data_IF_312312976072
#
_entry.id   IF_312312976072
#
_cell.length_a   1.000
_cell.length_b   1.000
_cell.length_c   1.000
_cell.angle_alpha   90.00
_cell.angle_beta   90.00
_cell.angle_gamma   90.00
#
_symmetry.space_group_name_H-M   'P 1'
#
loop_
_entity.id
_entity.type
_entity.pdbx_description
1 polymer ?
#
# COMPACT_ATOMS: atom_id res chain seq x y z
N UNK A 1 -20.78 23.55 36.18
CA UNK A 1 -19.69 22.57 35.72
C UNK A 1 -19.72 21.30 35.53
N UNK A 2 -20.41 20.86 36.10
CA UNK A 2 -20.76 19.00 35.24
C UNK A 2 -20.52 19.25 33.55
N UNK A 3 -21.45 19.69 32.96
CA UNK A 3 -21.37 19.76 31.71
C UNK A 3 -19.63 20.33 31.40
N UNK A 4 -19.02 21.47 31.84
CA UNK A 4 -17.72 21.44 31.46
C UNK A 4 -17.27 19.86 31.50
N UNK A 5 -17.23 19.13 32.85
CA UNK A 5 -16.66 18.12 32.88
C UNK A 5 -16.58 17.26 31.67
N UNK A 6 -18.56 16.73 31.94
CA UNK A 6 -18.66 15.82 30.20
C UNK A 6 -18.05 15.94 29.11
N UNK A 7 -18.08 17.77 28.86
CA UNK A 7 -17.29 17.77 27.80
C UNK A 7 -16.08 17.66 27.09
N UNK A 8 -15.32 17.55 28.40
CA UNK A 8 -14.14 17.35 28.70
C UNK A 8 -13.67 15.90 28.31
N UNK A 9 -14.52 15.29 29.22
CA UNK A 9 -14.23 13.67 29.16
C UNK A 9 -14.67 13.32 27.51
N UNK A 10 -15.90 13.62 26.88
CA UNK A 10 -16.64 13.24 25.57
C UNK A 10 -15.24 13.68 24.53
N UNK A 11 -14.53 14.85 24.88
CA UNK A 11 -13.84 15.40 24.00
C UNK A 11 -12.58 14.01 23.93
N UNK A 12 -12.06 13.64 25.61
CA UNK A 12 -11.16 13.41 24.83
C UNK A 12 -10.53 11.71 24.78
N UNK A 13 -12.46 11.25 24.71
CA UNK A 13 -12.21 9.79 24.28
C UNK A 13 -12.67 10.10 23.10
N UNK A 14 -12.83 11.10 22.41
CA UNK A 14 -13.08 11.64 20.42
C UNK A 14 -11.70 11.67 19.82
N UNK A 15 -10.72 11.98 20.89
CA UNK A 15 -9.58 12.32 20.37
C UNK A 15 -8.66 10.74 20.58
N UNK A 16 -9.05 9.96 21.31
CA UNK A 16 -8.63 9.25 21.45
C UNK A 16 -8.88 7.87 20.92
N UNK A 17 -10.35 7.81 20.25
CA UNK A 17 -10.81 7.38 19.06
C UNK A 17 -10.41 7.57 17.84
N UNK A 18 -10.29 9.29 17.73
CA UNK A 18 -9.63 9.53 16.28
C UNK A 18 -7.60 8.96 16.14
N UNK A 19 -7.08 9.11 17.43
CA UNK A 19 -5.94 8.52 17.59
C UNK A 19 -5.95 7.19 17.48
N UNK A 20 -6.77 6.05 17.48
CA UNK A 20 -6.51 4.20 17.50
C UNK A 20 -7.34 4.32 16.30
N UNK A 21 -8.13 4.97 15.72
CA UNK A 21 -8.48 4.59 14.05
C UNK A 21 -7.60 5.36 13.04
N UNK A 22 -6.67 6.16 13.63
CA UNK A 22 -5.74 6.90 12.37
C UNK A 22 -4.71 5.58 12.41
N UNK A 23 -4.09 5.36 13.42
CA UNK A 23 -2.65 3.92 14.00
C UNK A 23 -3.81 2.71 13.56
N UNK A 24 -4.84 2.37 13.55
CA UNK A 24 -5.24 1.08 13.25
C UNK A 24 -5.70 0.84 11.49
N UNK A 25 -6.09 1.94 10.84
CA UNK A 25 -6.79 2.11 10.08
C UNK A 25 -5.87 2.55 8.98
N UNK A 26 -4.35 3.91 9.54
CA UNK A 26 -3.76 4.40 8.68
C UNK A 26 -2.52 4.00 8.20
N UNK A 27 -3.45 2.51 7.85
CA UNK A 27 -1.74 1.81 6.74
C UNK A 27 -1.74 2.87 5.25
N UNK A 28 -0.39 2.57 4.93
CA UNK A 28 0.10 2.96 4.09
C UNK A 28 0.37 2.62 2.83
N UNK A 29 -0.52 3.03 1.25
CA UNK A 29 -0.02 2.19 0.36
C UNK A 29 0.99 2.62 -0.78
N UNK A 30 1.57 2.02 -1.21
CA UNK A 30 2.64 2.64 -2.13
C UNK A 30 2.45 2.30 -3.54
N UNK A 31 2.02 3.01 -4.51
CA UNK A 31 2.24 2.50 -5.67
C UNK A 31 3.48 2.74 -6.82
N UNK A 32 4.22 2.07 -6.83
CA UNK A 32 5.61 2.05 -7.44
C UNK A 32 5.47 1.65 -8.60
N UNK A 33 5.87 2.47 -10.02
CA UNK A 33 5.92 1.86 -11.32
C UNK A 33 7.04 3.02 -11.71
N UNK A 34 8.13 2.43 -12.61
CA UNK A 34 8.51 2.72 -13.82
C UNK A 34 8.00 3.19 -14.88
N UNK A 35 7.07 2.85 -14.94
CA UNK A 35 5.89 3.00 -15.94
C UNK A 35 4.38 3.50 -15.42
N UNK A 36 4.03 4.42 -15.53
CA UNK A 36 3.19 5.07 -14.79
C UNK A 36 1.90 3.95 -15.42
N UNK A 37 0.77 3.79 -14.77
CA UNK A 37 -0.75 3.56 -15.25
C UNK A 37 -1.18 5.01 -15.39
N UNK A 38 -2.11 4.67 -16.26
CA UNK A 38 -2.94 5.62 -16.61
C UNK A 38 -3.98 5.76 -15.83
N UNK A 39 -3.99 7.80 -15.54
CA UNK A 39 -4.38 8.64 -15.06
C UNK A 39 -5.83 7.62 -14.01
N UNK A 40 -6.65 7.38 -15.02
CA UNK A 40 -8.13 6.76 -14.84
C UNK A 40 -7.65 5.49 -14.11
N UNK A 41 -7.10 4.34 -13.95
CA UNK A 41 -6.57 3.17 -12.89
C UNK A 41 -5.52 4.15 -11.86
N UNK A 42 -4.69 4.84 -11.73
CA UNK A 42 -4.29 5.68 -10.61
C UNK A 42 -6.05 6.19 -9.83
N UNK A 43 -6.96 7.38 -10.37
CA UNK A 43 -7.81 7.34 -9.29
C UNK A 43 -8.83 6.40 -8.89
N UNK A 44 -9.21 5.18 -9.70
CA UNK A 44 -9.64 4.40 -9.46
C UNK A 44 -8.97 3.68 -8.13
N UNK A 45 -7.65 3.28 -8.20
CA UNK A 45 -6.86 3.10 -7.09
C UNK A 45 -7.13 3.88 -6.00
N UNK A 46 -6.92 5.30 -5.99
CA UNK A 46 -6.83 6.16 -4.91
C UNK A 46 -8.07 6.09 -4.04
N UNK A 47 -9.34 6.53 -5.04
CA UNK A 47 -10.35 6.10 -4.61
C UNK A 47 -10.81 5.18 -3.50
N UNK A 48 -10.29 3.77 -3.60
CA UNK A 48 -10.75 2.62 -3.31
C UNK A 48 -9.76 2.90 -2.15
N UNK A 49 -8.76 3.40 -1.84
CA UNK A 49 -7.74 3.30 -0.90
C UNK A 49 -8.07 4.12 -0.02
N UNK A 50 -8.41 5.29 -0.49
CA UNK A 50 -8.67 6.57 0.45
C UNK A 50 -10.71 6.49 1.19
N UNK A 51 -11.17 5.41 0.47
CA UNK A 51 -13.21 4.84 0.70
C UNK A 51 -11.98 4.04 2.25
N UNK A 52 -11.41 3.24 1.98
CA UNK A 52 -11.28 2.43 3.38
C UNK A 52 -10.24 3.33 3.88
N UNK A 53 -10.18 4.60 4.24
CA UNK A 53 -8.82 5.27 4.96
C UNK A 53 -7.66 4.92 5.26
N UNK A 54 -7.30 4.51 4.19
CA UNK A 54 -5.78 4.05 4.09
C UNK A 54 -5.01 5.56 3.32
N UNK A 55 -3.70 5.96 3.44
CA UNK A 55 -2.62 6.75 2.68
C UNK A 55 -2.65 5.74 1.39
N UNK A 56 -2.17 6.84 0.34
CA UNK A 56 -2.01 6.55 -0.85
C UNK A 56 -0.79 6.82 -0.99
N UNK A 57 0.47 6.62 -1.51
CA UNK A 57 1.33 7.48 -1.65
C UNK A 57 2.27 6.94 -3.26
N UNK A 58 2.30 7.49 -3.81
CA UNK A 58 2.65 7.06 -5.41
C UNK A 58 4.48 7.78 -5.62
N UNK A 59 4.88 6.57 -6.43
CA UNK A 59 6.26 6.73 -6.68
C UNK A 59 6.61 6.22 -8.11
N UNK A 60 6.56 7.20 -9.35
CA UNK A 60 6.04 7.13 -10.93
C UNK A 60 7.38 7.74 -11.39
N UNK A 61 7.61 6.82 -12.43
CA UNK A 61 8.79 7.31 -13.45
C UNK A 61 10.20 7.14 -12.55
N UNK A 62 10.46 6.61 -11.34
CA UNK A 62 11.97 6.29 -10.47
C UNK A 62 12.84 5.63 -11.70
N UNK A 63 14.10 6.60 -11.41
CA UNK A 63 15.35 5.72 -12.05
C UNK A 63 16.34 5.19 -11.40
N UNK A 64 16.16 5.19 -10.29
CA UNK A 64 17.07 4.45 -9.34
C UNK A 64 16.51 3.90 -8.08
N UNK A 65 17.20 2.41 -7.77
CA UNK A 65 16.81 1.71 -7.01
C UNK A 65 16.49 2.44 -5.72
N UNK A 66 17.29 3.01 -5.16
CA UNK A 66 17.45 3.68 -4.02
C UNK A 66 15.71 4.70 -4.15
N UNK A 67 15.37 5.14 -4.58
CA UNK A 67 14.30 5.57 -4.80
C UNK A 67 13.11 4.92 -3.56
N UNK A 68 13.14 3.58 -4.67
CA UNK A 68 12.12 2.52 -4.26
C UNK A 68 12.53 1.98 -2.62
N UNK A 69 13.59 1.83 -2.57
CA UNK A 69 14.15 1.33 -1.37
C UNK A 69 13.95 2.35 -0.04
N UNK A 70 13.49 3.85 -0.49
CA UNK A 70 13.82 4.62 0.53
C UNK A 70 12.40 4.66 0.64
N UNK A 71 11.53 4.62 -0.45
CA UNK A 71 9.73 4.89 -0.52
C UNK A 71 9.22 3.43 0.44
N UNK A 72 9.73 2.23 0.08
CA UNK A 72 9.12 1.35 0.87
C UNK A 72 9.45 1.26 2.77
N UNK A 73 9.73 1.63 2.83
CA UNK A 73 10.91 1.68 4.30
C UNK A 73 9.14 2.01 5.55
N UNK A 74 8.41 2.35 4.83
CA UNK A 74 7.93 3.08 6.28
C UNK A 74 5.98 2.42 5.36
N UNK A 75 5.64 1.55 4.31
CA UNK A 75 4.63 1.22 3.76
C UNK A 75 4.38 0.12 4.20
N UNK A 76 2.78 -0.40 4.10
CA UNK A 76 2.40 -1.38 4.49
C UNK A 76 1.73 -2.35 3.49
N UNK A 77 1.51 -2.03 1.82
CA UNK A 77 1.07 -2.46 0.87
C UNK A 77 2.03 -1.71 -0.16
N UNK A 78 2.32 -2.50 -1.01
CA UNK A 78 2.92 -2.02 -2.34
C UNK A 78 2.28 -2.75 -3.43
N UNK A 79 1.92 -2.01 -4.36
CA UNK A 79 1.16 -2.04 -5.68
C UNK A 79 2.56 -1.43 -6.56
N UNK A 80 2.98 -2.34 -7.76
CA UNK A 80 3.74 -2.53 -8.94
C UNK A 80 2.97 -3.20 -10.12
N UNK A 81 3.56 -2.84 -10.86
CA UNK A 81 3.69 -3.60 -12.06
C UNK A 81 4.48 -4.52 -12.91
N UNK A 82 5.57 -3.95 -13.32
CA UNK A 82 6.70 -4.67 -13.94
C UNK A 82 7.57 -4.44 -13.08
N UNK A 83 7.66 -3.62 -11.71
CA UNK A 83 8.99 -3.44 -11.33
C UNK A 83 9.63 -5.02 -10.28
N UNK A 84 10.62 -4.90 -10.17
CA UNK A 84 11.30 -5.39 -9.19
C UNK A 84 11.50 -5.67 -8.22
N UNK A 85 10.63 -6.78 -7.00
CA UNK A 85 11.15 -6.57 -5.57
C UNK A 85 11.75 -8.11 -5.13
N UNK A 86 13.06 -7.40 -5.16
CA UNK A 86 13.95 -8.64 -4.63
C UNK A 86 13.85 -8.81 -3.06
N UNK A 87 15.03 -9.32 -2.59
CA UNK A 87 15.54 -9.57 -1.29
C UNK A 87 15.80 -8.05 -0.56
N UNK A 88 16.50 -6.99 -1.23
CA UNK A 88 16.86 -6.10 -1.17
C UNK A 88 15.79 -4.93 -0.89
N UNK A 89 14.84 -5.03 -1.73
CA UNK A 89 13.92 -4.35 -1.29
C UNK A 89 12.79 -4.28 0.11
N UNK A 90 12.91 -5.89 -0.02
CA UNK A 90 11.72 -6.94 0.94
C UNK A 90 12.60 -6.22 2.65
N UNK A 91 14.18 -6.51 2.50
CA UNK A 91 14.94 -5.64 3.33
C UNK A 91 14.81 -4.69 4.12
N UNK A 92 14.50 -3.64 2.64
CA UNK A 92 14.11 -2.08 3.24
C UNK A 92 12.95 -2.25 3.79
N UNK A 93 11.97 -2.53 3.26
CA UNK A 93 10.19 -2.95 3.58
C UNK A 93 10.09 -3.60 4.83
N UNK A 94 10.30 -2.70 5.80
CA UNK A 94 10.16 -3.40 7.53
C UNK A 94 8.76 -3.73 7.49
N UNK A 95 8.16 -2.79 7.91
CA UNK A 95 6.82 -2.98 7.91
C UNK A 95 5.78 -3.94 6.93
N UNK A 96 5.85 -4.15 5.93
CA UNK A 96 5.16 -4.42 4.41
C UNK A 96 4.65 -5.39 4.71
N UNK A 97 3.39 -5.47 4.25
CA UNK A 97 2.77 -6.53 4.82
C UNK A 97 1.96 -7.51 3.39
N UNK A 98 2.08 -7.07 2.47
CA UNK A 98 1.44 -7.16 1.26
C UNK A 98 2.28 -6.69 0.10
N UNK A 99 2.26 -7.27 -1.13
CA UNK A 99 2.70 -6.94 -2.58
C UNK A 99 2.10 -7.46 -3.56
N UNK A 100 1.44 -6.51 -3.64
CA UNK A 100 0.32 -7.10 -4.89
C UNK A 100 0.89 -6.25 -6.62
N UNK A 101 1.27 -7.13 -7.41
CA UNK A 101 1.93 -7.23 -8.87
C UNK A 101 -0.03 -6.57 -9.82
N UNK A 102 0.37 -5.94 -10.60
CA UNK A 102 -0.96 -5.32 -11.47
C UNK A 102 -0.80 -6.30 -12.52
N UNK A 103 -1.25 -7.47 -12.81
CA UNK A 103 -1.07 -7.93 -13.76
C UNK A 103 -0.62 -9.72 -13.44
N UNK A 104 -0.33 -10.30 -14.51
CA UNK A 104 -0.31 -11.70 -14.54
C UNK A 104 1.10 -12.49 -14.06
N UNK A 105 1.35 -13.33 -13.01
CA UNK A 105 2.65 -13.72 -13.05
C UNK A 105 3.28 -13.08 -11.76
N UNK A 106 4.22 -13.79 -11.05
CA UNK A 106 5.14 -13.50 -9.97
C UNK A 106 6.66 -13.00 -10.56
N UNK A 107 6.95 -13.21 -11.14
CA UNK A 107 8.42 -13.58 -12.23
C UNK A 107 9.29 -12.14 -11.81
N UNK A 108 8.75 -11.02 -11.22
CA UNK A 108 9.40 -10.29 -11.16
C UNK A 108 9.34 -9.68 -9.02
N UNK A 109 8.82 -10.40 -8.48
CA UNK A 109 8.80 -10.82 -6.92
C UNK A 109 9.40 -12.08 -6.48
N UNK A 110 10.64 -11.53 -5.51
CA UNK A 110 10.88 -12.92 -4.98
C UNK A 110 10.23 -13.21 -4.19
N UNK A 111 9.79 -14.31 -4.23
CA UNK A 111 8.49 -15.21 -3.30
C UNK A 111 9.31 -15.80 -2.34
N UNK A 112 10.46 -16.41 -2.46
CA UNK A 112 11.22 -16.57 -1.29
C UNK A 112 11.53 -15.69 -0.16
N UNK A 113 11.96 -14.63 -0.35
CA UNK A 113 12.74 -13.49 -0.16
C UNK A 113 10.78 -12.84 0.62
N UNK A 114 10.20 -12.79 0.05
CA UNK A 114 8.81 -12.37 0.82
C UNK A 114 7.93 -13.20 1.73
N UNK A 115 7.97 -14.98 1.50
CA UNK A 115 7.87 -15.46 2.14
C UNK A 115 8.54 -15.63 3.62
N UNK A 116 9.87 -15.21 3.82
CA UNK A 116 11.17 -14.61 4.57
C UNK A 116 10.36 -13.61 5.42
N UNK A 117 10.07 -13.07 4.60
CA UNK A 117 9.69 -11.58 5.47
C UNK A 117 8.19 -11.64 6.21
N UNK A 118 7.53 -12.57 6.14
CA UNK A 118 6.32 -12.56 5.78
C UNK A 118 5.60 -12.13 5.20
N UNK A 119 5.56 -11.85 3.92
CA UNK A 119 4.74 -10.57 2.94
C UNK A 119 4.39 -11.33 2.26
N UNK A 120 2.76 -11.47 1.77
CA UNK A 120 2.05 -12.10 1.58
C UNK A 120 1.74 -11.01 -0.39
N UNK A 121 2.54 -11.93 -1.14
CA UNK A 121 2.48 -11.90 -2.81
C UNK A 121 1.11 -12.22 -3.27
N UNK A 122 0.48 -11.33 -4.20
CA UNK A 122 -0.62 -11.25 -4.99
C UNK A 122 -0.40 -10.75 -6.79
N UNK A 123 -1.08 -11.63 -7.36
CA UNK A 123 -1.06 -11.24 -8.82
C UNK A 123 -2.72 -10.27 -9.04
N UNK A 124 -2.69 -10.04 -10.46
CA UNK A 124 -4.24 -9.68 -10.86
C UNK A 124 -4.74 -10.24 -11.87
N UNK A 125 -4.43 -11.70 -12.06
CA UNK A 125 -4.73 -12.18 -13.58
C UNK A 125 -6.43 -12.46 -14.06
N UNK A 126 -7.07 -12.71 -12.75
CA UNK A 126 -7.99 -12.63 -13.21
C UNK A 126 -8.99 -11.13 -13.62
N UNK A 127 -8.16 -10.20 -13.59
CA UNK A 127 -9.14 -8.82 -14.81
C UNK A 127 -8.60 -9.01 -15.99
N UNK A 128 -7.55 -9.68 -16.79
CA UNK A 128 -7.11 -9.78 -18.13
C UNK A 128 -7.85 -11.03 -18.31
N UNK A 129 -8.14 -12.00 -17.80
CA UNK A 129 -9.02 -13.14 -18.01
C UNK A 129 -10.36 -12.68 -18.45
N UNK A 130 -10.73 -11.46 -17.40
CA UNK A 130 -11.97 -11.30 -17.82
C UNK A 130 -12.30 -10.41 -18.60
N UNK A 131 -11.31 -9.71 -19.18
CA UNK A 131 -11.64 -8.82 -20.39
C UNK A 131 -11.16 -9.70 -21.62
N UNK A 132 -10.65 -10.47 -21.72
CA UNK A 132 -10.11 -11.72 -23.00
C UNK A 132 -11.56 -12.20 -23.03
N UNK A 133 -12.30 -12.71 -21.67
CA UNK A 133 -13.73 -13.64 -22.03
C UNK A 133 -14.75 -12.66 -22.67
N UNK A 134 -14.61 -11.38 -21.83
CA UNK A 134 -15.87 -10.71 -22.35
C UNK A 134 -15.70 -9.86 -23.78
#
# INVERSE_FOLDING_TARGET
MENFFRNTTERKVKEKTILYTSLVNRMKVLVATEKPFAKVAVDGIREVIEQAGYELALLEKYTAKQQLLDAVADVDALIIRSDNVDAEVLDAAKQLKIVVRAGAGYDNIDLAAATAHNVVAMNTPGQNSNAVAE
#
